data_IF_735803294559
#
_entry.id   IF_735803294559
#
_cell.length_a   1.000
_cell.length_b   1.000
_cell.length_c   1.000
_cell.angle_alpha   90.00
_cell.angle_beta   90.00
_cell.angle_gamma   90.00
#
_symmetry.space_group_name_H-M   'P 1'
#
loop_
_entity.id
_entity.type
_entity.pdbx_description
1 polymer ?
#
# COMPACT_ATOMS: atom_id res chain seq x y z
N UNK A 1 -19.03 8.92 -14.61
CA UNK A 1 -18.06 9.08 -13.88
C UNK A 1 -17.61 7.70 -13.61
N UNK A 2 -18.30 6.60 -12.47
CA UNK A 2 -17.77 5.72 -11.74
C UNK A 2 -17.10 4.44 -12.79
N UNK A 3 -17.46 4.05 -14.06
CA UNK A 3 -16.58 3.33 -15.12
C UNK A 3 -15.51 3.77 -15.43
N UNK A 4 -15.21 5.21 -15.83
CA UNK A 4 -14.13 5.50 -16.26
C UNK A 4 -12.59 5.26 -15.20
N UNK A 5 -12.99 5.94 -13.62
CA UNK A 5 -12.06 5.73 -13.04
C UNK A 5 -11.98 4.06 -12.29
N UNK A 6 -12.95 3.52 -12.66
CA UNK A 6 -12.31 1.60 -12.03
C UNK A 6 -11.79 1.35 -13.39
N UNK A 7 -11.99 1.47 -14.86
CA UNK A 7 -11.22 1.03 -15.55
C UNK A 7 -9.62 1.94 -15.67
N UNK A 8 -9.52 2.71 -15.55
CA UNK A 8 -8.29 3.70 -14.91
C UNK A 8 -7.60 2.97 -14.15
N UNK A 9 -8.57 2.26 -12.84
CA UNK A 9 -7.58 1.44 -11.54
C UNK A 9 -7.08 0.12 -11.85
N UNK A 10 -7.79 -0.31 -12.74
CA UNK A 10 -7.47 -1.85 -13.68
C UNK A 10 -6.29 -1.76 -14.61
N UNK A 11 -5.72 -0.43 -14.81
CA UNK A 11 -4.34 -0.43 -16.03
C UNK A 11 -3.37 0.00 -15.06
N UNK A 12 -3.76 1.55 -14.53
CA UNK A 12 -3.02 2.02 -13.72
C UNK A 12 -1.96 0.94 -12.80
N UNK A 13 -2.57 0.02 -12.08
CA UNK A 13 -2.40 -0.78 -10.88
C UNK A 13 -1.42 -1.79 -11.67
N UNK A 14 -1.42 -2.29 -12.50
CA UNK A 14 -0.67 -3.08 -13.24
C UNK A 14 0.69 -2.55 -13.22
N UNK A 15 0.71 -1.54 -13.96
CA UNK A 15 1.85 -0.53 -14.68
C UNK A 15 2.09 0.12 -13.60
N UNK A 16 1.78 0.39 -12.73
CA UNK A 16 2.42 0.75 -11.41
C UNK A 16 3.20 -0.22 -10.45
N UNK A 17 2.92 -1.69 -10.58
CA UNK A 17 3.49 -2.96 -10.09
C UNK A 17 4.52 -2.98 -11.13
N UNK A 18 4.65 -2.78 -12.13
CA UNK A 18 5.80 -3.17 -13.38
C UNK A 18 6.48 -2.28 -13.30
N UNK A 19 6.36 -0.94 -13.34
CA UNK A 19 7.04 -0.01 -13.00
C UNK A 19 8.05 -0.11 -11.95
N UNK A 20 6.91 -0.60 -10.34
CA UNK A 20 8.02 -0.82 -9.35
C UNK A 20 9.03 -1.41 -9.61
N UNK A 21 8.89 -3.24 -9.97
CA UNK A 21 9.28 -4.07 -10.12
C UNK A 21 10.66 -3.82 -10.85
N UNK A 22 10.42 -2.92 -12.06
CA UNK A 22 11.45 -2.82 -13.33
C UNK A 22 12.47 -1.88 -12.34
N UNK A 23 12.13 -0.57 -11.80
CA UNK A 23 12.72 -0.03 -10.70
C UNK A 23 13.45 -0.62 -10.10
N UNK A 24 13.01 -1.34 -9.02
CA UNK A 24 13.79 -2.46 -8.34
C UNK A 24 15.20 -3.34 -8.88
N UNK A 25 14.82 -4.16 -9.93
CA UNK A 25 15.42 -4.98 -10.10
C UNK A 25 16.52 -3.58 -10.70
N UNK A 26 16.38 -2.37 -11.72
CA UNK A 26 17.19 -1.62 -12.20
C UNK A 26 17.99 -1.15 -11.33
N UNK A 27 17.48 -0.69 -10.27
CA UNK A 27 18.38 -0.68 -8.98
C UNK A 27 19.46 -1.12 -8.51
N UNK A 28 18.90 -2.83 -8.64
CA UNK A 28 19.69 -3.79 -8.16
C UNK A 28 21.20 -4.44 -9.07
N UNK A 29 20.75 -3.97 -10.16
CA UNK A 29 21.65 -3.82 -11.40
C UNK A 29 22.50 -2.63 -11.25
N UNK A 30 22.33 -1.43 -10.60
CA UNK A 30 23.07 -0.35 -10.31
C UNK A 30 23.10 0.27 -11.93
N UNK A 31 21.74 0.24 -12.16
CA UNK A 31 21.83 0.83 -13.79
C UNK A 31 20.79 2.30 -13.32
N UNK A 32 21.58 3.75 -12.93
CA UNK A 32 20.88 4.96 -11.94
C UNK A 32 19.84 5.43 -13.10
N UNK A 33 20.41 5.66 -14.78
CA UNK A 33 19.86 6.40 -15.64
C UNK A 33 18.15 6.05 -15.64
N UNK A 34 18.27 4.33 -16.40
CA UNK A 34 16.84 3.51 -16.00
C UNK A 34 16.11 3.11 -14.78
N UNK A 35 17.02 3.19 -13.81
CA UNK A 35 16.51 3.06 -12.72
C UNK A 35 15.59 4.21 -12.02
N UNK A 36 15.99 5.69 -12.35
CA UNK A 36 15.63 6.69 -12.03
C UNK A 36 14.22 7.22 -13.18
N UNK A 37 14.45 6.77 -14.37
CA UNK A 37 12.47 7.05 -15.01
C UNK A 37 11.35 6.16 -14.83
N UNK A 38 12.02 4.70 -14.38
CA UNK A 38 11.59 3.74 -13.67
C UNK A 38 10.99 4.22 -12.43
N UNK A 39 11.93 4.48 -11.90
CA UNK A 39 10.95 5.55 -10.40
C UNK A 39 10.32 6.67 -10.72
N UNK A 40 10.45 7.63 -11.51
CA UNK A 40 9.73 8.55 -11.77
C UNK A 40 7.87 8.17 -12.16
N UNK A 41 7.83 7.02 -12.92
CA UNK A 41 6.71 6.30 -13.46
C UNK A 41 6.12 5.66 -12.53
N UNK A 42 6.73 5.12 -11.58
CA UNK A 42 6.08 4.28 -10.42
C UNK A 42 5.54 5.56 -9.48
N UNK A 43 6.15 6.45 -8.86
CA UNK A 43 5.62 7.67 -8.03
C UNK A 43 4.54 8.42 -9.00
N UNK A 44 4.29 8.82 -10.07
CA UNK A 44 3.62 9.34 -10.99
C UNK A 44 2.17 8.39 -11.11
N UNK A 45 2.36 6.69 -11.29
CA UNK A 45 0.90 6.08 -11.41
C UNK A 45 0.82 5.78 -9.88
N UNK A 46 1.47 5.59 -8.59
CA UNK A 46 0.83 5.51 -7.65
C UNK A 46 0.21 6.92 -7.19
N UNK A 47 0.63 8.10 -7.15
CA UNK A 47 0.36 9.73 -6.85
C UNK A 47 -1.12 9.65 -7.72
N UNK A 48 -1.12 9.12 -9.24
CA UNK A 48 -2.62 9.15 -9.20
C UNK A 48 -3.32 8.06 -8.71
N UNK A 49 -3.28 7.07 -8.29
CA UNK A 49 -4.09 6.29 -8.04
C UNK A 49 -4.60 6.39 -6.40
N UNK A 50 -3.84 7.03 -5.61
CA UNK A 50 -3.94 8.36 -4.38
C UNK A 50 -5.24 9.23 -4.43
N UNK A 51 -5.27 9.97 -6.07
CA UNK A 51 -5.83 10.96 -6.55
C UNK A 51 -7.18 10.21 -6.55
N UNK A 52 -7.53 8.98 -7.40
CA UNK A 52 -8.41 8.20 -8.19
C UNK A 52 -8.86 8.21 -6.62
N UNK A 53 -8.45 7.42 -5.56
CA UNK A 53 -9.65 6.98 -4.12
C UNK A 53 -9.31 8.91 -3.25
N UNK A 54 -8.90 9.36 -3.26
CA UNK A 54 -9.32 10.52 -2.26
C UNK A 54 -10.73 10.33 -1.79
N UNK A 55 -11.92 10.34 -2.68
CA UNK A 55 -13.25 10.01 -2.15
C UNK A 55 -13.17 9.34 -1.62
N UNK A 56 -13.23 8.15 -1.41
CA UNK A 56 -13.06 6.86 -0.64
C UNK A 56 -11.93 6.72 0.65
N UNK A 57 -12.51 7.31 1.86
CA UNK A 57 -11.44 7.18 2.37
C UNK A 57 -11.39 5.82 3.24
N UNK A 58 -12.52 4.74 3.14
CA UNK A 58 -11.96 3.76 3.47
C UNK A 58 -11.02 2.90 2.80
N UNK A 59 -10.74 3.12 2.00
CA UNK A 59 -9.00 2.62 0.83
C UNK A 59 -7.58 3.83 1.23
N UNK A 60 -8.25 5.05 1.35
CA UNK A 60 -7.10 6.01 1.11
C UNK A 60 -6.14 5.60 1.85
N UNK A 61 -6.42 4.52 3.49
CA UNK A 61 -5.52 4.14 4.39
C UNK A 61 -4.61 3.30 3.64
N UNK A 62 -5.25 2.46 2.98
CA UNK A 62 -3.99 1.38 2.45
C UNK A 62 -3.20 2.01 1.26
N UNK A 63 -3.89 2.86 -0.11
CA UNK A 63 -3.16 3.48 -0.85
C UNK A 63 -2.43 4.68 -0.59
N UNK A 64 -2.02 5.21 0.80
CA UNK A 64 -1.41 6.01 1.81
C UNK A 64 -0.23 4.99 2.26
N UNK A 65 -0.31 4.34 2.94
CA UNK A 65 0.74 3.09 3.33
C UNK A 65 1.48 2.87 2.31
N UNK A 66 0.78 2.06 1.33
CA UNK A 66 1.53 2.05 -0.37
C UNK A 66 2.33 3.55 -1.04
N UNK A 67 1.87 4.21 -0.86
CA UNK A 67 2.14 5.54 -1.29
C UNK A 67 3.59 5.53 -0.62
N UNK A 68 3.43 5.58 0.46
CA UNK A 68 4.44 5.98 1.81
C UNK A 68 5.89 5.09 1.68
N UNK A 69 5.51 3.92 1.22
CA UNK A 69 6.68 3.00 0.84
C UNK A 69 6.94 3.56 -0.66
N UNK A 70 6.48 3.27 -1.70
CA UNK A 70 7.02 3.88 -2.57
C UNK A 70 8.09 4.64 -2.91
N UNK A 71 7.48 6.00 -1.69
CA UNK A 71 8.62 7.19 -1.76
C UNK A 71 9.88 7.27 -1.24
N UNK A 72 9.65 6.39 -0.14
CA UNK A 72 10.70 5.30 0.52
C UNK A 72 11.68 4.95 0.01
N UNK A 73 10.79 4.14 -0.80
CA UNK A 73 11.77 3.11 -2.15
C UNK A 73 12.93 3.84 -3.09
N UNK A 74 12.13 4.62 -3.87
CA UNK A 74 12.28 6.09 -4.28
C UNK A 74 13.72 6.72 -3.93
N UNK A 75 13.28 7.20 -2.41
CA UNK A 75 14.19 8.35 -2.25
C UNK A 75 15.95 7.52 -1.72
N UNK A 76 15.11 6.10 -0.84
CA UNK A 76 16.35 5.48 -0.58
C UNK A 76 17.55 4.98 -2.17
N UNK A 77 16.49 4.72 -2.85
CA UNK A 77 17.32 4.19 -4.15
C UNK A 77 18.23 4.95 -4.62
N UNK A 78 17.48 6.68 -4.74
CA UNK A 78 18.28 7.93 -5.08
C UNK A 78 19.27 8.21 -4.14
N UNK A 79 19.19 8.00 -2.82
CA UNK A 79 20.43 8.10 -2.11
C UNK A 79 21.64 7.52 -2.44
N UNK A 80 21.29 5.85 -2.88
CA UNK A 80 22.07 4.91 -2.85
C UNK A 80 22.97 5.06 -4.20
N UNK A 81 22.13 5.49 -5.31
CA UNK A 81 22.77 5.59 -6.47
C UNK A 81 23.58 6.92 -6.66
N UNK A 82 22.89 7.81 -6.17
CA UNK A 82 23.48 9.22 -6.20
C UNK A 82 24.67 10.26 -5.15
N UNK A 83 24.75 8.83 -4.09
CA UNK A 83 25.18 9.10 -3.06
C UNK A 83 25.19 10.29 -1.76
N UNK A 84 23.85 10.40 -1.93
CA UNK A 84 23.48 11.49 -0.89
C UNK A 84 22.59 11.40 0.10
N UNK A 85 23.38 11.52 1.37
CA UNK A 85 22.88 11.08 2.44
C UNK A 85 21.58 12.00 3.35
N UNK A 86 21.35 12.87 2.64
CA UNK A 86 20.06 13.56 2.69
C UNK A 86 18.52 13.18 2.04
N UNK A 87 18.91 12.25 1.52
CA UNK A 87 17.45 11.82 0.46
C UNK A 87 17.62 9.90 1.59
N UNK A 88 18.83 9.83 1.93
CA UNK A 88 18.71 8.40 3.16
C UNK A 88 17.61 8.98 4.55
N UNK A 89 18.07 10.34 4.82
CA UNK A 89 17.31 10.60 6.29
C UNK A 89 15.83 10.69 5.74
N UNK A 90 15.31 11.42 4.33
CA UNK A 90 14.03 11.02 3.98
C UNK A 90 13.48 9.83 3.60
N UNK A 91 14.18 9.03 3.26
CA UNK A 91 13.26 7.65 3.22
C UNK A 91 12.91 7.16 4.47
N UNK A 92 13.96 7.29 5.37
CA UNK A 92 13.92 6.97 7.22
C UNK A 92 12.80 7.70 7.40
N UNK A 93 12.11 8.75 7.29
CA UNK A 93 10.94 9.31 7.60
C UNK A 93 9.78 8.76 6.57
N UNK A 94 9.66 8.25 5.78
CA UNK A 94 8.69 7.77 4.96
C UNK A 94 8.33 6.29 5.34
N UNK A 95 9.40 6.06 5.44
CA UNK A 95 9.52 4.20 6.42
C UNK A 95 8.69 4.56 7.83
N UNK A 96 9.00 5.32 8.54
CA UNK A 96 8.51 5.51 9.60
C UNK A 96 7.18 5.75 9.51
N UNK A 97 6.46 6.94 8.21
CA UNK A 97 5.53 7.17 8.57
C UNK A 97 4.62 5.39 8.07
N UNK A 98 5.27 5.02 6.98
CA UNK A 98 4.53 3.98 6.39
C UNK A 98 4.00 2.76 7.61
N UNK A 99 5.24 2.30 8.19
CA UNK A 99 5.02 1.66 9.80
C UNK A 99 4.22 1.92 10.47
N UNK A 100 4.10 3.18 10.74
CA UNK A 100 2.72 3.64 11.56
C UNK A 100 1.56 3.67 10.85
N UNK A 101 1.32 3.64 9.74
CA UNK A 101 0.06 3.99 9.12
C UNK A 101 -0.38 2.11 9.11
N UNK A 102 0.53 0.99 8.86
CA UNK A 102 0.28 -0.09 8.58
C UNK A 102 -0.03 -0.49 9.99
N UNK A 103 0.60 -0.31 10.79
CA UNK A 103 0.62 -0.89 12.24
C UNK A 103 -0.96 -0.37 12.65
N UNK A 104 -1.17 0.50 12.22
CA UNK A 104 -2.48 0.99 12.76
C UNK A 104 -3.66 0.78 11.73
N UNK A 105 -3.44 -0.05 10.77
CA UNK A 105 -4.35 -1.08 10.18
C UNK A 105 -4.39 -2.48 10.59
N UNK A 106 -3.37 -3.09 10.96
CA UNK A 106 -2.93 -3.89 11.69
C UNK A 106 -3.68 -4.33 13.42
N UNK A 107 -4.18 -2.99 13.88
CA UNK A 107 -4.88 -3.40 15.35
C UNK A 107 -6.56 -4.34 14.71
N UNK A 108 -6.10 -4.83 15.76
CA UNK A 108 -7.57 -5.69 15.52
C UNK A 108 -7.98 -4.98 16.41
N UNK A 109 -9.84 -4.20 15.53
CA UNK A 109 -10.74 -3.84 15.94
C UNK A 109 -11.80 -4.83 17.20
N UNK A 110 -11.49 -4.75 17.93
CA UNK A 110 -12.20 -5.20 19.28
C UNK A 110 -14.16 -5.58 18.44
N UNK A 111 -14.56 -5.32 17.51
CA UNK A 111 -15.68 -5.79 17.23
C UNK A 111 -15.89 -6.90 16.58
N UNK A 112 -14.42 -7.40 16.19
CA UNK A 112 -14.48 -8.64 15.48
C UNK A 112 -14.53 -10.17 16.99
N UNK A 113 -14.14 -9.68 18.09
CA UNK A 113 -14.71 -10.93 18.98
C UNK A 113 -15.93 -10.65 19.13
N UNK A 114 -17.02 -9.75 19.20
CA UNK A 114 -18.24 -9.43 19.35
C UNK A 114 -19.14 -10.50 18.24
N UNK A 115 -18.78 -10.39 17.03
CA UNK A 115 -19.17 -10.95 15.99
C UNK A 115 -19.17 -12.72 16.24
N UNK A 116 -18.18 -13.10 16.33
CA UNK A 116 -17.60 -14.21 16.60
C UNK A 116 -18.34 -14.83 17.87
N UNK A 117 -18.87 -14.14 18.78
CA UNK A 117 -19.50 -14.24 20.25
C UNK A 117 -20.83 -14.45 19.96
N UNK A 118 -21.20 -13.34 18.44
CA UNK A 118 -23.09 -13.81 18.23
C UNK A 118 -22.69 -15.54 17.55
N UNK A 119 -22.15 -15.16 17.28
CA UNK A 119 -22.20 -17.03 15.90
C UNK A 119 -22.23 -18.23 16.86
N UNK A 120 -21.09 -17.67 18.19
CA UNK A 120 -21.35 -18.91 19.15
C UNK A 120 -22.56 -19.06 19.94
N UNK A 121 -23.43 -18.08 20.46
CA UNK A 121 -24.48 -17.61 20.55
C UNK A 121 -26.07 -18.45 19.89
N UNK A 122 -25.63 -18.13 18.81
CA UNK A 122 -26.52 -19.11 17.45
C UNK A 122 -26.86 -20.66 17.50
N UNK A 123 -25.26 -21.54 17.54
CA UNK A 123 -25.34 -22.83 18.15
C UNK A 123 -26.40 -23.15 18.74
N UNK A 124 -27.99 -23.39 18.06
CA UNK A 124 -28.78 -24.29 19.00
C UNK A 124 -28.79 -24.83 20.23
N UNK A 125 -29.86 -24.65 21.30
CA UNK A 125 -29.52 -25.33 22.34
C UNK A 125 -29.89 -26.63 21.75
N UNK A 126 -29.59 -27.87 22.81
CA UNK A 126 -30.30 -28.89 22.13
C UNK A 126 -31.25 -29.66 22.45
N UNK A 127 -31.82 -30.23 21.15
CA UNK A 127 -33.40 -30.83 21.23
C UNK A 127 -33.46 -31.47 22.47
N UNK A 128 -34.55 -31.32 23.15
CA UNK A 128 -35.24 -31.99 23.93
C UNK A 128 -35.47 -33.19 23.89
N UNK A 129 -34.75 -34.52 24.23
CA UNK A 129 -34.19 -35.80 24.11
C UNK A 129 -36.48 -35.93 24.85
N UNK A 130 -37.28 -36.73 23.58
CA UNK A 130 -38.37 -36.98 24.21
C UNK A 130 -37.64 -39.00 24.20
N UNK A 131 -37.81 -38.91 25.66
CA UNK A 131 -38.60 -40.17 26.02
C UNK A 131 -38.29 -40.46 27.18
#
# INVERSE_FOLDING_TARGET
>A
MKRAAMFSRRVVDPVNSVAWFAMDALWLAQLAGPAYLASAATLSTGATLLFLNWRRWARLRDDLTLNAWMWMNALWMISDLGDRPMFRKAALGFAILGAILLANELRPSPNRFESLARFKKMRIPPRPRRR
#
